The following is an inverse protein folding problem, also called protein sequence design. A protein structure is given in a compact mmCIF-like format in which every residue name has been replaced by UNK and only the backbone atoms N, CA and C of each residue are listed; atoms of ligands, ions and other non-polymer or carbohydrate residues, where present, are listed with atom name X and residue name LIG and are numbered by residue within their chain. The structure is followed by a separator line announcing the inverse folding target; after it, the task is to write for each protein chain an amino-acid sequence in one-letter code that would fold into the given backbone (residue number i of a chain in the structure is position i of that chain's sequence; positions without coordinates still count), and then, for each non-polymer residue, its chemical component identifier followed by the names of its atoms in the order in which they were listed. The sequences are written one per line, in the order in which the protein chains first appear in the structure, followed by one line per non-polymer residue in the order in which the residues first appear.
data_IF_479557704246
#
_entry.id   IF_479557704246
#
_cell.length_a   1.000
_cell.length_b   1.000
_cell.length_c   1.000
_cell.angle_alpha   90.00
_cell.angle_beta   90.00
_cell.angle_gamma   90.00
#
_symmetry.space_group_name_H-M   'P 1'
#
loop_
_entity.id
_entity.type
_entity.pdbx_description
1 polymer ?
#
# COMPACT_ATOMS: atom_id res chain seq x y z
N UNK A 1 -4.82 -2.88 -33.94
CA UNK A 1 -4.06 -3.02 -33.40
C UNK A 1 -3.69 -3.09 -31.52
N UNK A 2 -3.52 -3.77 -30.90
CA UNK A 2 -3.11 -3.39 -29.36
C UNK A 2 -2.73 -2.50 -28.95
N UNK A 3 -2.40 -1.07 -28.38
CA UNK A 3 -1.52 -0.67 -27.98
C UNK A 3 -0.26 -0.78 -27.42
N UNK A 4 1.00 -0.04 -28.06
CA UNK A 4 2.32 -0.47 -27.10
C UNK A 4 1.95 0.31 -25.95
N UNK A 5 3.05 -0.35 -25.12
CA UNK A 5 3.38 0.13 -23.53
C UNK A 5 4.42 0.54 -23.54
N UNK A 6 4.92 1.50 -23.06
CA UNK A 6 6.51 2.11 -22.48
C UNK A 6 6.28 2.11 -21.22
N UNK A 7 7.31 1.39 -20.83
CA UNK A 7 7.38 1.60 -19.01
C UNK A 7 8.99 2.20 -18.92
N UNK A 8 8.81 2.88 -18.05
CA UNK A 8 9.68 3.94 -17.16
C UNK A 8 10.21 3.21 -16.02
N UNK A 9 11.31 3.08 -16.23
CA UNK A 9 12.20 2.77 -14.61
C UNK A 9 13.51 3.70 -14.38
N UNK A 10 13.58 4.40 -13.26
CA UNK A 10 14.32 4.95 -12.51
C UNK A 10 15.30 4.35 -12.07
N UNK A 11 16.45 5.13 -11.66
CA UNK A 11 17.64 4.46 -11.40
C UNK A 11 18.29 5.01 -10.66
N UNK A 12 19.02 4.99 -9.57
CA UNK A 12 19.70 5.32 -8.88
C UNK A 12 20.51 4.60 -7.62
N UNK A 13 22.19 4.85 -8.19
CA UNK A 13 22.65 3.51 -7.51
C UNK A 13 22.09 2.25 -7.31
N UNK A 14 21.47 1.39 -8.18
CA UNK A 14 21.06 0.06 -8.04
C UNK A 14 21.37 -1.06 -9.18
N UNK A 15 22.88 -0.96 -8.88
CA UNK A 15 23.84 -1.58 -9.73
C UNK A 15 23.13 -3.29 -9.34
N UNK A 16 22.73 -3.67 -8.07
CA UNK A 16 22.38 -4.57 -7.67
C UNK A 16 20.90 -5.19 -7.89
N UNK A 17 20.10 -4.41 -7.84
CA UNK A 17 18.53 -4.82 -8.31
C UNK A 17 18.52 -4.59 -9.55
N UNK A 18 18.71 -3.69 -10.17
CA UNK A 18 18.63 -3.71 -12.16
C UNK A 18 18.32 -4.66 -12.92
N UNK A 19 19.62 -5.62 -12.50
CA UNK A 19 19.70 -6.85 -13.27
C UNK A 19 18.33 -7.43 -13.10
N UNK A 20 18.04 -8.06 -11.92
CA UNK A 20 16.61 -8.40 -11.30
C UNK A 20 15.36 -7.92 -12.31
N UNK A 21 15.25 -6.37 -11.75
CA UNK A 21 14.23 -5.76 -12.33
C UNK A 21 14.20 -5.84 -13.84
N UNK A 22 15.03 -5.60 -14.55
CA UNK A 22 15.07 -5.95 -16.10
C UNK A 22 14.66 -7.18 -16.49
N UNK A 23 15.42 -7.96 -16.21
CA UNK A 23 15.02 -9.82 -15.90
C UNK A 23 13.44 -9.78 -16.39
N UNK A 24 13.22 -9.31 -15.42
CA UNK A 24 11.60 -9.54 -14.66
C UNK A 24 10.97 -8.71 -15.58
N UNK A 25 11.26 -7.75 -16.69
CA UNK A 25 10.46 -7.15 -17.37
C UNK A 25 10.65 -7.49 -19.01
N UNK A 26 11.84 -8.76 -19.38
CA UNK A 26 12.09 -9.49 -20.25
C UNK A 26 11.48 -10.43 -20.75
N UNK A 27 11.57 -10.84 -21.67
CA UNK A 27 10.85 -11.90 -22.25
C UNK A 27 11.95 -13.10 -21.97
N UNK A 28 11.69 -14.70 -21.72
CA UNK A 28 10.45 -14.95 -22.10
C UNK A 28 9.62 -14.80 -20.51
N UNK A 29 10.33 -14.30 -19.60
CA UNK A 29 9.53 -13.58 -18.30
C UNK A 29 8.18 -12.75 -18.33
N UNK A 30 7.89 -11.97 -19.18
CA UNK A 30 6.79 -11.56 -19.07
C UNK A 30 6.48 -12.33 -20.40
N UNK A 31 4.64 -12.72 -19.74
CA UNK A 31 4.21 -13.52 -20.23
C UNK A 31 2.99 -13.22 -21.50
N UNK A 32 2.27 -13.64 -22.15
CA UNK A 32 0.84 -13.06 -22.92
C UNK A 32 0.91 -11.65 -23.37
N UNK A 33 2.27 -11.40 -23.48
CA UNK A 33 2.63 -10.26 -24.31
C UNK A 33 3.96 -10.39 -25.58
N UNK A 34 3.99 -9.79 -26.62
CA UNK A 34 5.26 -9.81 -27.42
C UNK A 34 5.97 -8.69 -27.40
N UNK A 35 7.42 -9.22 -28.14
CA UNK A 35 8.65 -8.34 -28.30
C UNK A 35 8.43 -6.94 -28.92
N UNK A 36 7.28 -6.50 -29.57
CA UNK A 36 7.24 -5.84 -30.16
C UNK A 36 5.90 -4.74 -29.19
N UNK A 37 4.84 -5.14 -28.38
CA UNK A 37 4.33 -5.12 -28.29
C UNK A 37 4.25 -3.59 -26.92
N UNK A 38 5.66 -3.55 -26.39
CA UNK A 38 6.20 -2.92 -25.39
C UNK A 38 7.70 -2.37 -25.98
N UNK A 39 8.14 -1.66 -24.88
CA UNK A 39 9.79 -0.53 -24.39
C UNK A 39 9.55 -0.71 -23.18
N UNK A 40 11.02 -0.89 -22.59
CA UNK A 40 11.51 -0.07 -21.50
C UNK A 40 12.41 0.93 -21.50
N UNK A 41 12.08 1.78 -20.68
CA UNK A 41 13.35 3.35 -20.76
C UNK A 41 13.98 3.31 -19.28
N UNK A 42 15.09 3.08 -19.25
CA UNK A 42 15.28 3.31 -18.01
C UNK A 42 16.61 4.55 -18.24
N UNK A 43 16.01 5.04 -16.90
CA UNK A 43 16.56 6.19 -17.02
C UNK A 43 17.84 6.34 -15.33
N UNK A 44 18.62 6.91 -15.72
CA UNK A 44 19.71 7.34 -14.77
C UNK A 44 20.03 8.22 -14.33
N UNK A 45 19.81 8.13 -12.85
CA UNK A 45 19.40 9.56 -12.26
C UNK A 45 20.75 9.99 -11.58
N UNK A 46 21.21 10.36 -12.17
CA UNK A 46 23.15 10.04 -11.66
C UNK A 46 23.65 9.25 -10.38
N UNK A 47 23.67 7.95 -10.98
CA UNK A 47 24.42 6.54 -10.23
C UNK A 47 26.21 7.09 -10.43
N UNK A 48 26.96 6.69 -9.41
CA UNK A 48 28.08 7.01 -9.24
C UNK A 48 28.96 5.59 -10.37
N UNK A 49 27.84 4.76 -10.40
CA UNK A 49 28.41 3.68 -12.22
C UNK A 49 26.99 3.69 -12.58
N UNK A 50 26.79 4.20 -13.72
CA UNK A 50 25.40 4.54 -14.34
C UNK A 50 25.59 3.28 -15.27
N UNK A 51 24.23 2.44 -15.36
CA UNK A 51 24.19 1.38 -16.37
C UNK A 51 24.35 1.78 -17.02
N UNK A 52 24.54 0.56 -18.00
CA UNK A 52 25.16 1.12 -19.25
C UNK A 52 24.30 -0.24 -20.52
N UNK A 53 23.30 -0.01 -21.85
CA UNK A 53 23.16 -1.16 -22.56
C UNK A 53 23.94 -2.01 -22.57
N UNK A 54 25.07 -2.48 -22.47
CA UNK A 54 26.28 -3.67 -22.71
C UNK A 54 25.94 -4.22 -21.20
N UNK A 55 25.59 -3.92 -20.43
CA UNK A 55 25.25 -4.79 -18.74
C UNK A 55 23.84 -5.53 -19.30
N UNK A 56 22.89 -5.55 -19.91
CA UNK A 56 21.73 -6.13 -20.35
C UNK A 56 21.61 -6.21 -22.20
N UNK A 57 22.37 -6.63 -22.62
CA UNK A 57 22.46 -7.25 -24.13
C UNK A 57 22.09 -8.35 -23.99
N UNK A 58 21.92 -9.44 -22.88
CA UNK A 58 21.76 -10.67 -22.97
C UNK A 58 19.92 -10.57 -22.98
N UNK A 59 19.33 -9.95 -22.63
CA UNK A 59 18.03 -9.89 -22.25
C UNK A 59 17.16 -9.05 -23.65
N UNK A 60 16.13 -10.32 -23.88
CA UNK A 60 15.30 -9.97 -24.98
C UNK A 60 14.67 -9.17 -24.33
N UNK A 61 14.84 -7.50 -24.83
CA UNK A 61 14.25 -6.73 -24.10
C UNK A 61 14.22 -5.25 -25.02
N UNK A 62 13.41 -4.40 -25.55
CA UNK A 62 13.53 -3.39 -26.11
C UNK A 62 13.63 -2.52 -25.28
N UNK A 63 15.05 -2.44 -24.85
CA UNK A 63 15.60 -1.39 -23.78
C UNK A 63 16.58 0.13 -24.45
N UNK A 64 16.19 1.26 -24.19
CA UNK A 64 16.63 2.18 -24.12
C UNK A 64 17.17 2.48 -22.66
N UNK A 65 18.49 2.75 -22.52
CA UNK A 65 19.10 3.47 -21.32
C UNK A 65 19.60 4.63 -21.85
N UNK A 66 19.35 5.57 -20.53
CA UNK A 66 19.06 7.24 -20.77
C UNK A 66 19.23 7.35 -19.23
N UNK A 67 20.28 8.67 -19.28
CA UNK A 67 20.80 9.37 -17.84
C UNK A 67 20.66 10.73 -18.21
N UNK A 68 20.48 10.92 -16.89
CA UNK A 68 19.63 12.80 -16.80
C UNK A 68 21.20 13.54 -16.82
N UNK A 69 20.94 15.10 -17.61
CA UNK A 69 22.05 15.68 -17.86
C UNK A 69 22.56 16.90 -16.17
N UNK A 70 21.67 16.51 -15.48
CA UNK A 70 21.12 17.22 -14.57
C UNK A 70 20.15 16.43 -13.66
N UNK A 71 20.90 15.58 -12.73
CA UNK A 71 20.38 15.07 -11.99
C UNK A 71 19.88 15.42 -10.42
N UNK A 72 18.87 15.14 -10.03
CA UNK A 72 18.32 15.65 -8.73
C UNK A 72 18.37 14.70 -7.78
N UNK A 73 18.35 14.88 -6.46
CA UNK A 73 17.90 14.53 -5.14
C UNK A 73 16.63 13.63 -5.30
N UNK A 74 15.38 14.24 -6.05
CA UNK A 74 14.26 13.61 -6.35
C UNK A 74 14.45 13.01 -8.04
N UNK A 75 13.18 12.62 -7.85
CA UNK A 75 13.24 11.34 -8.56
C UNK A 75 12.49 12.14 -9.85
N UNK A 76 11.64 12.81 -9.82
CA UNK A 76 10.77 13.75 -10.49
C UNK A 76 10.61 13.99 -11.97
N UNK A 77 11.84 14.58 -11.84
CA UNK A 77 12.61 15.04 -12.87
C UNK A 77 12.79 14.19 -13.98
N UNK A 78 13.46 12.87 -13.73
CA UNK A 78 13.82 11.54 -14.46
C UNK A 78 12.22 11.14 -14.94
N UNK A 79 11.60 10.80 -13.92
CA UNK A 79 10.00 10.13 -14.51
C UNK A 79 9.05 11.03 -15.81
N UNK A 80 9.38 12.92 -15.27
CA UNK A 80 8.69 13.51 -16.41
C UNK A 80 9.55 13.59 -17.86
N UNK A 81 10.96 13.04 -17.64
CA UNK A 81 11.24 13.05 -18.49
C UNK A 81 11.04 11.59 -19.31
N UNK A 82 11.05 10.83 -18.41
CA UNK A 82 10.87 9.78 -19.37
C UNK A 82 9.52 9.70 -20.05
N UNK A 83 8.80 10.08 -19.27
CA UNK A 83 7.35 10.49 -19.61
C UNK A 83 6.99 11.09 -21.15
N UNK A 84 8.15 12.08 -21.34
CA UNK A 84 7.87 12.61 -22.52
C UNK A 84 9.10 11.75 -23.63
N UNK A 85 9.85 10.77 -23.21
CA UNK A 85 10.20 10.16 -24.00
C UNK A 85 9.83 9.06 -24.85
N UNK A 86 9.01 8.45 -23.94
CA UNK A 86 8.14 6.98 -23.95
C UNK A 86 7.11 7.05 -25.19
N UNK A 87 7.25 6.05 -26.60
CA UNK A 87 6.55 5.80 -27.35
C UNK A 87 5.52 5.73 -27.33
N UNK A 88 4.96 4.58 -26.56
CA UNK A 88 3.91 3.90 -26.10
C UNK A 88 2.68 4.86 -25.91
N UNK A 89 1.38 4.33 -26.44
CA UNK A 89 0.31 4.98 -26.34
C UNK A 89 -0.13 4.69 -24.95
N UNK A 90 -0.12 3.73 -24.16
CA UNK A 90 0.10 3.37 -22.37
C UNK A 90 1.14 3.40 -21.77
N UNK A 91 1.82 4.03 -21.37
CA UNK A 91 3.10 4.07 -20.28
C UNK A 91 2.40 4.27 -19.48
N UNK A 92 3.78 3.24 -18.48
CA UNK A 92 3.73 2.75 -17.09
C UNK A 92 5.25 2.92 -16.41
N UNK A 93 4.70 3.61 -15.04
CA UNK A 93 5.91 4.19 -14.29
C UNK A 93 6.37 2.99 -13.18
N UNK A 94 7.67 2.52 -13.13
CA UNK A 94 8.57 2.50 -12.03
C UNK A 94 9.06 3.31 -11.26
N UNK A 95 8.57 3.63 -10.39
CA UNK A 95 9.61 4.68 -9.55
C UNK A 95 10.70 4.47 -9.04
N UNK A 96 10.89 3.68 -8.44
CA UNK A 96 12.36 2.42 -8.54
C UNK A 96 12.80 1.76 -9.39
N UNK A 97 13.97 0.96 -9.66
CA UNK A 97 15.00 0.50 -10.60
C UNK A 97 14.85 -1.21 -9.51
N UNK A 98 14.24 -0.85 -8.16
CA UNK A 98 14.45 -2.27 -7.83
C UNK A 98 13.43 -2.62 -6.92
N UNK A 99 12.16 -2.85 -8.00
CA UNK A 99 11.18 -4.03 -8.38
C UNK A 99 11.03 -4.88 -9.50
N UNK A 100 11.14 -5.68 -8.92
CA UNK A 100 10.75 -6.80 -9.67
C UNK A 100 9.61 -7.20 -10.35
N UNK A 101 8.43 -7.38 -11.59
CA UNK A 101 7.67 -7.54 -11.65
C UNK A 101 7.16 -9.23 -11.68
N UNK A 102 5.43 -9.44 -11.73
CA UNK A 102 5.05 -10.78 -11.52
C UNK A 102 4.90 -11.27 -13.01
N UNK A 103 4.89 -11.77 -13.38
CA UNK A 103 4.88 -12.33 -15.00
C UNK A 103 3.95 -12.11 -16.11
N UNK A 104 2.91 -11.74 -15.56
CA UNK A 104 1.89 -11.13 -16.47
C UNK A 104 1.52 -9.57 -16.16
N UNK A 105 2.19 -8.90 -15.43
CA UNK A 105 1.80 -7.69 -14.83
C UNK A 105 1.84 -6.48 -16.15
N UNK A 106 2.67 -6.79 -17.40
CA UNK A 106 2.30 -5.59 -18.64
C UNK A 106 0.80 -6.08 -19.24
N UNK A 107 1.05 -7.15 -19.79
CA UNK A 107 -0.42 -8.03 -20.59
C UNK A 107 -1.47 -7.41 -19.18
N UNK A 108 -1.61 -7.75 -18.47
CA UNK A 108 -2.92 -7.63 -17.39
C UNK A 108 -3.27 -5.80 -17.45
N UNK A 109 -1.90 -4.92 -16.88
CA UNK A 109 -2.30 -3.32 -17.00
C UNK A 109 -2.70 -3.41 -18.65
N UNK A 110 -2.29 -3.87 -19.40
CA UNK A 110 -2.23 -3.26 -21.03
C UNK A 110 -3.66 -3.82 -21.06
N UNK A 111 -4.30 -5.09 -20.50
CA UNK A 111 -5.61 -5.61 -20.58
C UNK A 111 -6.59 -4.76 -20.62
N UNK A 112 -6.36 -4.81 -18.99
CA UNK A 112 -7.56 -3.52 -17.93
C UNK A 112 -7.41 -2.55 -18.42
N UNK A 113 -6.79 -1.51 -18.77
CA UNK A 113 -6.14 -0.52 -19.66
C UNK A 113 -7.60 0.14 -20.76
N UNK A 114 -7.43 -1.01 -21.39
CA UNK A 114 -8.08 -0.96 -23.02
C UNK A 114 -9.25 -0.87 -22.58
N UNK A 115 -10.06 -1.21 -21.74
CA UNK A 115 -11.55 -1.43 -21.72
C UNK A 115 -11.90 0.25 -21.70
N UNK A 116 -11.60 0.95 -21.18
CA UNK A 116 -11.63 2.64 -20.84
C UNK A 116 -10.44 3.42 -21.26
N UNK A 117 -10.61 4.64 -22.08
CA UNK A 117 -9.42 5.69 -21.59
C UNK A 117 -9.31 6.72 -20.87
N UNK A 118 -10.41 6.46 -19.25
CA UNK A 118 -10.37 6.89 -18.62
C UNK A 118 -9.52 6.33 -17.55
N UNK A 119 -9.37 4.94 -17.90
CA UNK A 119 -8.69 3.79 -16.46
C UNK A 119 -7.36 4.34 -16.73
N UNK A 120 -7.08 3.93 -15.11
CA UNK A 120 -5.64 4.02 -14.89
C UNK A 120 -5.70 2.78 -13.85
N UNK A 121 -4.72 1.92 -14.13
CA UNK A 121 -4.28 0.67 -13.17
C UNK A 121 -3.07 0.59 -12.59
N UNK A 122 -2.86 0.13 -11.49
CA UNK A 122 -1.92 0.03 -10.58
C UNK A 122 -2.23 -1.45 -10.11
N UNK A 123 -0.51 -1.85 -9.90
CA UNK A 123 -0.09 -3.05 -9.26
C UNK A 123 -0.15 -3.18 -7.80
N UNK A 124 -0.17 -3.56 -7.20
CA UNK A 124 -0.02 -3.87 -5.32
C UNK A 124 1.67 -4.49 -5.41
N UNK A 125 2.27 -3.26 -4.09
CA UNK A 125 3.77 -3.37 -3.69
C UNK A 125 3.46 -4.89 -2.76
N UNK A 126 4.79 -5.56 -2.80
CA UNK A 126 5.06 -6.46 -2.22
C UNK A 126 6.66 -6.49 -1.61
N UNK A 127 7.08 -6.75 -0.17
CA UNK A 127 8.49 -6.67 0.17
C UNK A 127 8.53 -8.10 0.38
N UNK A 128 10.04 -8.59 -0.31
CA UNK A 128 10.71 -9.81 0.11
C UNK A 128 11.07 -10.03 1.35
N UNK A 129 10.48 -11.32 1.82
CA UNK A 129 10.57 -11.79 3.29
C UNK A 129 9.53 -11.80 3.51
N UNK A 130 9.24 -12.09 4.86
CA UNK A 130 7.68 -12.28 5.67
C UNK A 130 7.14 -11.42 6.86
N UNK A 131 7.79 -10.15 6.50
CA UNK A 131 7.68 -8.94 7.40
C UNK A 131 7.56 -7.73 6.61
N UNK A 132 6.80 -6.79 6.97
CA UNK A 132 7.47 -5.42 6.45
C UNK A 132 8.80 -4.62 6.42
N UNK A 133 9.06 -4.47 5.58
CA UNK A 133 10.58 -4.24 5.25
C UNK A 133 11.56 -3.52 6.53
N UNK A 134 10.82 -2.66 6.76
CA UNK A 134 11.61 -1.76 7.94
C UNK A 134 11.77 -2.96 9.48
N UNK A 135 10.89 -3.72 9.90
CA UNK A 135 10.66 -4.59 10.80
C UNK A 135 11.85 -6.10 10.35
N UNK A 136 12.22 -5.94 9.10
CA UNK A 136 12.71 -7.13 8.93
C UNK A 136 13.63 -6.50 8.94
N UNK A 137 14.13 -5.19 8.35
CA UNK A 137 15.64 -4.91 8.99
C UNK A 137 16.27 -4.31 9.88
N UNK A 138 15.25 -3.88 11.43
CA UNK A 138 15.68 -4.11 12.50
C UNK A 138 16.02 -5.25 13.04
N UNK A 139 15.59 -6.62 12.40
CA UNK A 139 15.48 -8.05 12.79
C UNK A 139 17.27 -8.65 11.98
N UNK A 140 17.93 -7.83 10.96
CA UNK A 140 18.89 -8.00 11.00
C UNK A 140 19.06 -8.94 8.97
N UNK A 141 17.53 -8.34 8.52
CA UNK A 141 17.42 -8.77 7.58
C UNK A 141 18.32 -7.74 6.39
N UNK A 142 18.53 -7.79 5.12
CA UNK A 142 19.64 -7.45 4.70
C UNK A 142 19.57 -7.95 2.74
N UNK A 143 20.60 -7.26 2.18
CA UNK A 143 20.64 -7.40 1.07
C UNK A 143 21.13 -9.26 0.72
N UNK A 144 22.33 -10.16 1.47
CA UNK A 144 22.55 -10.73 1.39
C UNK A 144 21.85 -11.75 1.42
N UNK A 145 20.61 -11.43 2.88
CA UNK A 145 19.60 -12.63 2.98
C UNK A 145 18.22 -12.70 2.04
N UNK A 146 18.46 -11.56 1.49
CA UNK A 146 17.89 -11.57 0.27
C UNK A 146 18.07 -12.50 -0.63
N UNK A 147 19.91 -12.03 -1.35
CA UNK A 147 19.88 -12.87 -2.27
C UNK A 147 19.95 -13.87 -2.01
N UNK A 148 20.67 -14.84 -0.90
CA UNK A 148 20.58 -16.23 -1.07
C UNK A 148 18.77 -16.53 -0.67
N UNK A 149 17.24 -15.97 -0.37
CA UNK A 149 16.36 -16.02 -0.74
C UNK A 149 15.61 -16.29 -1.81
N UNK A 150 16.09 -15.22 -2.57
CA UNK A 150 15.92 -15.12 -4.18
C UNK A 150 16.62 -16.15 -5.26
N UNK A 151 17.80 -17.05 -4.72
CA UNK A 151 18.54 -17.71 -5.12
C UNK A 151 17.73 -19.12 -5.30
N UNK A 152 17.09 -19.10 -3.83
CA UNK A 152 16.78 -20.02 -3.60
C UNK A 152 15.34 -20.65 -4.17
N UNK A 153 14.42 -19.62 -4.02
CA UNK A 153 12.95 -19.44 -4.59
C UNK A 153 12.80 -20.00 -5.88
N UNK A 154 13.67 -19.84 -7.02
CA UNK A 154 13.60 -19.95 -8.46
C UNK A 154 12.74 -19.38 -9.03
N UNK A 155 12.41 -18.11 -8.93
CA UNK A 155 11.39 -17.21 -9.24
C UNK A 155 12.32 -16.71 -10.53
N UNK A 156 13.65 -17.06 -10.98
CA UNK A 156 13.64 -16.67 -12.63
C UNK A 156 12.89 -17.61 -13.60
N UNK A 157 12.51 -18.71 -13.36
CA UNK A 157 11.90 -19.65 -14.25
C UNK A 157 10.46 -19.95 -13.84
N UNK A 158 9.50 -19.31 -12.57
CA UNK A 158 8.73 -18.91 -12.55
C UNK A 158 8.46 -17.84 -11.54
N UNK A 159 8.19 -16.78 -11.42
CA UNK A 159 7.96 -15.28 -11.49
C UNK A 159 6.70 -15.46 -10.29
N UNK A 160 5.81 -16.16 -10.46
CA UNK A 160 5.23 -16.36 -9.22
C UNK A 160 5.13 -16.90 -7.94
N UNK A 161 6.26 -17.89 -7.98
CA UNK A 161 7.37 -17.80 -6.22
C UNK A 161 7.75 -16.88 -5.75
N UNK A 162 7.92 -15.60 -5.99
CA UNK A 162 8.04 -14.14 -5.18
C UNK A 162 6.76 -14.04 -4.50
N UNK A 163 5.34 -14.96 -4.62
CA UNK A 163 4.46 -14.79 -3.86
C UNK A 163 4.78 -15.18 -2.36
N UNK A 164 4.91 -16.23 -2.86
CA UNK A 164 5.51 -17.59 -1.53
C UNK A 164 6.71 -17.21 -0.56
N UNK A 165 7.20 -15.94 -1.12
CA UNK A 165 8.52 -15.34 -0.06
C UNK A 165 8.26 -13.54 -0.15
N UNK A 166 7.09 -13.44 -0.38
CA UNK A 166 6.69 -11.60 -0.23
C UNK A 166 5.40 -11.06 0.81
N UNK A 167 5.29 -10.59 1.38
CA UNK A 167 4.47 -9.84 2.38
C UNK A 167 3.49 -8.91 1.49
N UNK A 168 2.37 -7.97 1.41
CA UNK A 168 2.10 -6.75 0.89
C UNK A 168 2.75 -5.77 1.73
N UNK A 169 2.88 -5.13 1.08
CA UNK A 169 3.52 -3.70 1.21
C UNK A 169 2.74 -2.84 2.29
N UNK A 170 2.52 -1.90 3.06
CA UNK A 170 2.06 -0.86 4.08
C UNK A 170 1.07 0.18 3.05
N UNK A 171 1.86 0.10 2.12
CA UNK A 171 0.50 1.35 0.94
C UNK A 171 -0.38 0.41 0.04
N UNK A 172 -0.25 -0.77 0.21
CA UNK A 172 -1.06 -1.91 -0.55
C UNK A 172 -1.67 -2.73 0.27
N UNK A 173 -2.16 -1.97 1.24
CA UNK A 173 -3.36 -2.74 2.69
C UNK A 173 -2.87 -4.67 2.95
N UNK A 174 -3.64 -5.22 3.90
CA UNK A 174 -3.38 -6.72 3.75
C UNK A 174 -4.02 -7.96 3.19
N UNK A 175 -5.05 -7.22 2.08
CA UNK A 175 -5.42 -8.29 0.97
C UNK A 175 -5.26 -7.68 0.00
N UNK A 176 -5.87 -8.19 -1.20
CA UNK A 176 -6.30 -7.92 -2.82
C UNK A 176 -7.31 -7.07 -3.13
N UNK A 177 -7.95 -6.83 -1.68
CA UNK A 177 -9.03 -5.84 -2.45
C UNK A 177 -9.05 -4.87 -1.31
N UNK A 178 -8.16 -4.55 -0.49
CA UNK A 178 -8.06 -3.45 -0.05
C UNK A 178 -8.16 -2.12 -1.06
N UNK A 179 -7.99 -0.97 -0.56
CA UNK A 179 -7.62 0.59 -1.43
C UNK A 179 -6.15 0.49 -1.06
N UNK A 180 -5.84 1.11 -2.04
CA UNK A 180 -4.06 1.25 -1.89
C UNK A 180 -4.14 2.67 -2.00
N UNK A 181 -2.94 2.98 -1.09
CA UNK A 181 -2.68 4.89 -1.48
C UNK A 181 -1.70 5.34 -2.01
N UNK A 182 -0.83 4.65 -2.86
CA UNK A 182 -0.07 4.52 -3.99
C UNK A 182 -0.12 3.23 -5.11
N UNK A 183 0.32 3.29 -6.00
CA UNK A 183 0.57 2.45 -6.84
C UNK A 183 2.55 2.66 -7.27
N UNK A 184 3.34 1.52 -7.16
CA UNK A 184 4.92 1.79 -7.78
C UNK A 184 5.10 1.16 -8.93
N UNK A 185 3.62 0.71 -9.75
CA UNK A 185 3.62 0.54 -11.02
C UNK A 185 2.28 1.20 -11.92
N UNK A 186 2.16 2.49 -11.92
CA UNK A 186 1.20 3.33 -12.19
C UNK A 186 1.03 3.20 -14.00
N UNK A 187 0.31 2.69 -14.38
CA UNK A 187 -0.15 2.92 -16.21
C UNK A 187 -1.18 3.70 -16.26
N UNK A 188 -1.00 4.03 -17.31
CA UNK A 188 -2.26 5.20 -18.04
C UNK A 188 -2.18 5.56 -19.42
N UNK A 189 -3.08 5.84 -19.53
CA UNK A 189 -3.25 6.39 -21.40
C UNK A 189 -1.78 7.44 -21.39
N UNK A 190 -1.07 7.74 -22.63
CA UNK A 190 -0.68 8.80 -22.45
C UNK A 190 -1.33 10.32 -22.19
N UNK A 191 -2.67 10.21 -23.15
CA UNK A 191 -3.55 11.18 -22.77
C UNK A 191 -4.20 11.65 -21.50
N UNK A 192 -3.89 10.84 -20.66
CA UNK A 192 -4.27 10.72 -19.23
C UNK A 192 -2.92 11.33 -18.17
N UNK A 193 -1.59 11.13 -18.49
CA UNK A 193 -0.46 11.56 -18.56
C UNK A 193 -0.18 13.08 -18.67
N UNK A 194 -0.68 12.97 -19.88
CA UNK A 194 -0.93 14.64 -19.98
C UNK A 194 -1.87 15.36 -19.59
N UNK A 195 -3.13 15.12 -19.41
CA UNK A 195 -3.74 15.95 -18.87
C UNK A 195 -3.72 16.04 -17.16
N UNK A 196 -3.11 14.63 -16.40
CA UNK A 196 -2.35 15.19 -14.86
C UNK A 196 -1.55 16.24 -14.82
N UNK A 197 -0.25 16.16 -15.90
CA UNK A 197 0.84 17.00 -16.16
C UNK A 197 1.68 16.48 -15.34
N UNK A 198 1.84 14.91 -15.59
CA UNK A 198 2.79 14.15 -15.08
C UNK A 198 3.12 14.16 -13.42
N UNK A 199 4.01 13.83 -12.96
CA UNK A 199 4.40 13.63 -11.55
C UNK A 199 4.79 15.40 -11.07
N UNK A 200 3.96 16.07 -9.60
CA UNK A 200 4.31 17.17 -9.42
C UNK A 200 5.74 17.80 -9.11
N UNK A 201 6.01 19.05 -9.68
CA UNK A 201 7.61 18.93 -9.94
C UNK A 201 8.23 19.75 -8.38
N UNK A 202 7.01 19.92 -7.39
CA UNK A 202 7.31 20.67 -6.48
C UNK A 202 7.75 19.73 -5.32
N UNK A 203 7.82 18.72 -5.22
CA UNK A 203 8.40 17.18 -4.52
C UNK A 203 9.95 17.08 -5.11
N UNK A 204 10.83 18.12 -4.13
CA UNK A 204 12.04 17.88 -4.39
C UNK A 204 12.95 17.45 -3.36
N UNK A 205 12.31 17.04 -2.45
CA UNK A 205 13.09 15.77 -1.46
C UNK A 205 13.68 14.47 -1.88
N UNK A 206 14.46 14.16 -1.15
CA UNK A 206 15.38 12.82 -1.57
C UNK A 206 14.30 11.81 -1.70
N UNK A 207 14.30 10.99 -2.94
CA UNK A 207 13.08 10.23 -3.43
C UNK A 207 12.17 10.27 -3.67
N UNK A 208 11.97 11.47 -3.93
CA UNK A 208 10.02 12.08 -4.20
C UNK A 208 9.13 12.07 -3.20
N UNK A 209 9.65 11.83 -2.00
CA UNK A 209 8.61 12.13 -0.70
C UNK A 209 7.52 11.16 -1.27
N UNK A 210 6.04 12.16 -0.69
CA UNK A 210 4.78 11.83 -0.97
C UNK A 210 4.37 11.69 -2.78
N UNK A 211 5.45 11.90 -3.38
CA UNK A 211 4.90 12.31 -4.70
C UNK A 211 4.22 11.01 -5.52
N UNK A 212 4.57 9.52 -5.19
CA UNK A 212 3.81 8.66 -5.42
C UNK A 212 1.92 8.93 -5.29
N UNK A 213 2.29 9.00 -3.70
CA UNK A 213 0.72 8.93 -3.07
C UNK A 213 -0.05 10.24 -3.76
N UNK A 214 0.98 11.25 -4.09
CA UNK A 214 0.37 12.75 -4.78
C UNK A 214 -0.40 11.69 -6.19
N UNK A 215 0.71 11.50 -6.89
CA UNK A 215 0.39 11.13 -8.05
C UNK A 215 -1.14 10.14 -8.20
N UNK A 216 -0.69 9.13 -7.27
CA UNK A 216 -2.24 8.37 -7.23
C UNK A 216 -3.53 9.22 -6.83
N UNK A 217 -3.66 10.06 -5.54
CA UNK A 217 -4.26 11.04 -5.30
C UNK A 217 -4.71 11.86 -6.34
N UNK A 218 -4.22 12.29 -7.34
CA UNK A 218 -4.30 13.30 -8.25
C UNK A 218 -5.11 12.97 -9.53
N UNK A 219 -4.56 11.17 -9.99
CA UNK A 219 -5.36 10.69 -11.01
C UNK A 219 -6.44 10.21 -10.01
N UNK A 220 -6.87 9.74 -9.43
CA UNK A 220 -8.32 9.82 -8.72
C UNK A 220 -9.37 11.01 -8.52
N UNK A 221 -8.83 11.94 -8.60
CA UNK A 221 -9.46 13.25 -8.66
C UNK A 221 -9.59 13.76 -9.72
N UNK A 222 -9.06 13.35 -11.03
CA UNK A 222 -9.30 13.85 -12.24
C UNK A 222 -11.00 13.36 -12.97
N UNK A 223 -11.65 14.05 -13.54
CA UNK A 223 -12.67 13.79 -14.25
C UNK A 223 -13.09 12.56 -14.42
N UNK A 224 -14.02 11.72 -14.29
CA UNK A 224 -14.53 10.22 -15.20
C UNK A 224 -13.49 9.56 -14.85
N UNK A 225 -12.07 9.46 -14.25
CA UNK A 225 -11.37 8.31 -13.84
C UNK A 225 -11.55 7.07 -13.21
N UNK A 226 -11.41 5.90 -13.69
CA UNK A 226 -11.58 4.74 -13.44
C UNK A 226 -10.30 3.85 -12.69
N UNK A 227 -10.10 3.99 -11.48
CA UNK A 227 -8.87 3.59 -10.50
C UNK A 227 -9.37 1.91 -11.05
N UNK A 228 -8.37 1.13 -11.50
CA UNK A 228 -8.44 -0.13 -11.51
C UNK A 228 -6.87 -0.44 -10.93
N UNK A 229 -7.22 -1.77 -9.82
CA UNK A 229 -6.03 -2.25 -9.33
C UNK A 229 -6.32 -3.92 -9.79
N UNK A 230 -4.90 -4.36 -10.15
CA UNK A 230 -4.85 -5.74 -11.16
C UNK A 230 -4.62 -6.87 -9.36
N UNK A 231 -5.62 -7.83 -10.17
CA UNK A 231 -5.39 -9.08 -9.32
C UNK A 231 -4.70 -9.87 -9.70
N UNK A 232 -4.09 -11.07 -8.74
CA UNK A 232 -3.08 -11.58 -9.37
C UNK A 232 -1.66 -11.38 -9.46
N UNK A 233 -1.24 -10.57 -9.99
CA UNK A 233 0.06 -9.47 -10.64
C UNK A 233 0.51 -8.20 -9.44
N UNK A 234 1.19 -8.37 -8.97
CA UNK A 234 2.32 -7.42 -8.26
C UNK A 234 4.01 -6.73 -8.92
N UNK A 235 3.87 -6.10 -7.84
CA UNK A 235 5.73 -5.75 -8.10
C UNK A 235 6.20 -5.90 -6.33
N UNK A 236 7.80 -6.38 -6.42
CA UNK A 236 8.05 -6.85 -5.24
C UNK A 236 9.53 -6.48 -5.36
N UNK A 237 9.30 -5.24 -3.94
CA UNK A 237 10.36 -4.17 -3.51
C UNK A 237 11.86 -4.99 -3.21
N UNK A 238 12.56 -4.63 -3.83
CA UNK A 238 14.47 -5.53 -3.35
C UNK A 238 14.75 -4.24 -2.28
N UNK A 239 15.74 -5.11 -1.18
CA UNK A 239 16.61 -4.34 -0.21
C UNK A 239 17.04 -3.31 -0.75
N UNK A 240 16.72 -2.29 -0.53
CA UNK A 240 18.41 -1.38 -1.24
C UNK A 240 18.59 -0.11 -0.45
N UNK A 241 19.22 1.09 -0.67
CA UNK A 241 19.46 2.38 0.22
C UNK A 241 18.24 3.22 0.21
N UNK A 242 17.32 2.65 0.25
CA UNK A 242 16.01 3.94 -0.34
C UNK A 242 15.72 4.86 1.01
N UNK A 243 15.65 5.79 0.89
CA UNK A 243 15.13 7.00 1.41
C UNK A 243 13.56 7.03 2.23
N UNK A 244 13.23 6.72 1.41
CA UNK A 244 11.68 6.49 1.98
C UNK A 244 11.03 5.06 2.91
N UNK A 245 12.47 4.08 2.22
CA UNK A 245 11.98 2.53 3.83
C UNK A 245 12.96 2.95 4.74
N UNK A 246 13.97 3.00 4.36
CA UNK A 246 14.88 3.07 5.59
C UNK A 246 14.88 4.58 6.85
N UNK A 247 14.31 5.89 5.96
CA UNK A 247 14.10 7.22 6.67
C UNK A 247 13.64 7.01 8.31
N UNK A 248 14.16 8.05 8.97
CA UNK A 248 13.84 8.03 10.33
C UNK A 248 12.46 8.61 10.04
N UNK A 249 12.16 8.95 11.49
CA UNK A 249 10.77 9.26 11.88
C UNK A 249 10.66 11.04 11.49
N UNK A 250 11.74 11.61 11.63
CA UNK A 250 11.98 13.37 11.36
C UNK A 250 11.65 13.21 9.36
N UNK A 251 12.33 12.00 8.72
CA UNK A 251 12.07 12.29 6.85
C UNK A 251 10.76 12.13 6.92
N UNK A 252 10.27 10.91 7.68
CA UNK A 252 8.71 11.44 7.48
C UNK A 252 7.74 12.94 7.63
N UNK A 253 8.47 13.27 8.41
CA UNK A 253 7.47 14.39 8.68
C UNK A 253 7.96 15.60 8.02
N UNK A 254 9.23 15.54 7.09
CA UNK A 254 9.51 16.21 6.27
C UNK A 254 8.59 16.34 4.81
N UNK A 255 8.61 15.07 4.42
CA UNK A 255 8.10 14.86 3.41
C UNK A 255 6.21 15.66 3.35
N UNK A 256 5.35 15.07 4.96
CA UNK A 256 4.29 15.32 5.06
C UNK A 256 4.40 17.16 5.02
N UNK A 257 5.48 17.76 5.17
CA UNK A 257 5.77 19.21 5.28
C UNK A 257 6.21 19.86 4.30
N UNK A 258 6.62 19.43 2.74
CA UNK A 258 7.36 19.30 1.54
C UNK A 258 5.47 19.32 1.46
N UNK A 259 4.62 18.16 1.41
CA UNK A 259 3.48 18.46 0.53
C UNK A 259 2.46 19.44 0.79
N UNK A 260 2.41 20.00 2.42
CA UNK A 260 1.51 21.21 3.02
C UNK A 260 2.31 22.53 2.16
N UNK A 261 3.65 22.82 1.86
CA UNK A 261 4.03 23.91 1.35
C UNK A 261 4.02 23.46 0.29
N UNK A 262 3.26 22.54 -1.13
CA UNK A 262 2.95 22.44 -2.29
C UNK A 262 1.71 22.67 -2.52
N UNK A 263 0.80 22.36 -1.12
CA UNK A 263 -1.16 22.39 -1.89
C UNK A 263 -1.56 23.07 -0.75
N UNK A 264 -0.91 23.68 0.33
CA UNK A 264 -1.35 24.24 1.58
C UNK A 264 -2.26 23.36 2.21
N UNK A 265 -2.51 22.20 2.23
CA UNK A 265 -3.81 21.16 3.13
C UNK A 265 -2.73 19.93 3.20
N UNK A 266 -3.28 19.28 4.36
CA UNK A 266 -2.59 17.59 4.67
C UNK A 266 -3.18 16.73 3.45
N UNK A 267 -1.65 15.73 3.24
CA UNK A 267 -2.33 14.59 2.74
C UNK A 267 -3.06 13.64 3.04
N UNK A 268 -4.14 13.58 2.27
CA UNK A 268 -5.43 12.88 2.98
C UNK A 268 -5.45 11.71 2.28
N UNK A 269 -5.48 10.32 2.08
CA UNK A 269 -5.70 8.85 1.19
C UNK A 269 -6.57 9.20 0.23
N UNK A 270 -7.30 9.30 -0.97
CA UNK A 270 -8.12 9.17 -1.79
C UNK A 270 -8.94 7.65 -1.17
N UNK A 271 -10.21 7.86 -1.24
CA UNK A 271 -10.79 6.26 -1.29
C UNK A 271 -12.09 6.56 -2.70
N UNK A 272 -11.60 6.11 -4.13
CA UNK A 272 -12.20 6.54 -5.35
C UNK A 272 -13.05 4.80 -5.01
N UNK A 273 -14.31 4.91 -5.85
CA UNK A 273 -14.60 3.60 -6.28
C UNK A 273 -13.38 2.73 -7.28
N UNK A 274 -13.20 1.57 -6.77
CA UNK A 274 -11.96 0.89 -7.52
C UNK A 274 -12.27 -0.32 -7.91
N UNK A 275 -12.17 -0.46 -9.83
CA UNK A 275 -12.39 -1.53 -10.64
C UNK A 275 -11.35 -2.29 -10.06
N UNK A 276 -11.55 -3.59 -10.09
CA UNK A 276 -10.41 -4.85 -9.81
C UNK A 276 -10.56 -5.56 -11.31
N UNK A 277 -8.89 -5.90 -11.84
CA UNK A 277 -8.86 -6.54 -12.72
C UNK A 277 -8.10 -7.36 -12.75
N UNK A 278 -8.19 -8.82 -13.45
CA UNK A 278 -6.90 -9.68 -14.18
C UNK A 278 -7.66 -11.27 -13.15
N UNK A 279 -6.87 -11.93 -12.95
CA UNK A 279 -6.64 -13.62 -12.29
C UNK A 279 -5.74 -14.01 -11.47
N UNK A 280 -6.40 -14.25 -10.62
CA UNK A 280 -5.38 -15.14 -9.57
C UNK A 280 -4.84 -16.39 -10.41
N UNK A 281 -3.81 -16.39 -10.62
CA UNK A 281 -2.73 -17.28 -11.04
C UNK A 281 -2.36 -18.83 -9.85
N UNK A 282 -3.07 -19.42 -9.62
CA UNK A 282 -2.96 -20.17 -8.62
C UNK A 282 -1.37 -20.85 -8.21
N UNK A 283 -0.87 -20.05 -7.71
CA UNK A 283 -0.42 -20.32 -6.42
C UNK A 283 -0.72 -21.03 -5.52
N UNK A 284 -0.29 -21.56 -4.46
CA UNK A 284 -1.01 -22.79 -3.57
C UNK A 284 -1.33 -21.35 -2.39
N UNK A 285 -0.98 -20.45 -1.90
CA UNK A 285 -1.34 -19.40 -0.78
C UNK A 285 -2.69 -18.75 -1.55
N UNK A 286 -2.17 -18.45 -2.90
CA UNK A 286 -3.69 -17.46 -3.75
C UNK A 286 -4.91 -18.34 -3.92
N UNK A 287 -4.75 -19.78 -4.01
CA UNK A 287 -6.17 -21.15 -3.82
C UNK A 287 -6.10 -20.67 -2.79
N UNK A 288 -5.64 -20.65 -1.77
CA UNK A 288 -6.06 -21.02 -0.32
C UNK A 288 -7.31 -20.13 -0.22
N UNK A 289 -6.58 -18.74 -0.05
CA UNK A 289 -7.57 -17.66 0.07
C UNK A 289 -8.84 -17.24 -1.40
N UNK A 290 -8.60 -17.99 -2.02
CA UNK A 290 -9.66 -17.60 -2.81
C UNK A 290 -10.65 -18.84 -2.58
N UNK A 291 -10.27 -20.16 -2.33
CA UNK A 291 -10.92 -21.30 -2.22
C UNK A 291 -11.58 -20.97 -0.59
N UNK A 292 -10.84 -20.07 0.27
CA UNK A 292 -11.48 -19.89 1.72
C UNK A 292 -12.43 -18.79 1.14
N UNK A 293 -12.42 -17.78 0.60
CA UNK A 293 -13.54 -16.98 0.36
C UNK A 293 -14.85 -17.51 -0.36
N UNK A 294 -14.72 -18.41 -1.17
CA UNK A 294 -15.86 -19.07 -2.15
C UNK A 294 -16.45 -20.13 -1.21
N UNK A 295 -16.04 -20.90 -0.39
CA UNK A 295 -16.51 -21.57 0.71
C UNK A 295 -17.42 -20.63 1.99
N UNK A 296 -16.22 -19.50 1.69
CA UNK A 296 -17.38 -18.83 3.00
C UNK A 296 -18.38 -18.19 2.20
N UNK A 297 -18.44 -17.59 1.39
CA UNK A 297 -19.20 -17.12 0.55
C UNK A 297 -20.38 -18.31 0.60
N UNK A 298 -20.40 -19.31 -0.21
CA UNK A 298 -21.02 -20.14 -0.06
C UNK A 298 -21.97 -20.56 1.38
N UNK A 299 -21.13 -20.98 2.39
CA UNK A 299 -21.64 -20.75 3.42
C UNK A 299 -22.40 -19.51 4.32
N UNK A 300 -21.91 -18.48 4.15
CA UNK A 300 -22.86 -17.48 4.24
C UNK A 300 -24.31 -17.05 3.56
N UNK A 301 -24.73 -17.73 2.64
CA UNK A 301 -25.59 -17.68 1.80
C UNK A 301 -26.77 -19.17 2.51
N UNK A 302 -26.29 -19.96 2.62
CA UNK A 302 -26.69 -21.29 3.53
C UNK A 302 -27.13 -21.00 4.84
N UNK A 303 -26.38 -20.48 5.44
CA UNK A 303 -26.29 -20.44 7.55
C UNK A 303 -26.84 -19.04 8.22
N UNK A 304 -27.12 -17.83 7.01
CA UNK A 304 -27.14 -16.46 7.50
C UNK A 304 -25.90 -15.89 8.30
N UNK A 305 -25.86 -14.80 8.24
CA UNK A 305 -24.57 -14.17 9.08
C UNK A 305 -24.27 -14.20 10.50
N UNK A 306 -25.28 -14.05 11.24
CA UNK A 306 -24.90 -15.10 12.97
C UNK A 306 -24.32 -16.28 13.21
N UNK A 307 -24.78 -17.58 12.21
CA UNK A 307 -24.28 -18.38 12.69
C UNK A 307 -22.85 -18.65 12.03
N UNK A 308 -23.00 -18.65 10.67
CA UNK A 308 -21.43 -18.21 9.73
C UNK A 308 -20.35 -17.33 10.70
N UNK A 309 -20.54 -16.43 11.69
CA UNK A 309 -19.35 -16.09 12.36
C UNK A 309 -19.00 -16.72 13.25
N UNK A 310 -19.90 -17.90 14.07
CA UNK A 310 -19.30 -18.76 15.31
C UNK A 310 -18.97 -20.41 14.33
N UNK A 311 -18.72 -20.31 13.25
CA UNK A 311 -18.46 -21.73 12.37
C UNK A 311 -17.32 -21.32 12.23
N UNK A 312 -16.92 -20.72 11.85
CA UNK A 312 -15.03 -19.92 11.42
C UNK A 312 -14.55 -19.78 12.80
N UNK A 313 -15.17 -19.18 13.30
CA UNK A 313 -14.08 -18.54 14.62
C UNK A 313 -13.36 -19.84 15.03
N UNK A 314 -14.06 -21.20 15.14
CA UNK A 314 -13.16 -22.08 15.43
C UNK A 314 -12.11 -22.87 14.98
N UNK A 315 -11.83 -22.56 13.96
CA UNK A 315 -10.70 -23.34 13.03
C UNK A 315 -9.62 -23.07 12.17
N UNK A 316 -9.48 -20.92 12.56
CA UNK A 316 -8.61 -20.53 12.51
C UNK A 316 -7.18 -19.97 13.12
N UNK A 317 -6.05 -19.11 13.17
CA UNK A 317 -4.84 -18.59 14.06
C UNK A 317 -5.93 -17.00 14.01
N UNK A 318 -5.74 -16.75 14.53
CA UNK A 318 -5.71 -15.15 15.41
C UNK A 318 -5.36 -14.23 14.20
N UNK A 319 -4.33 -14.42 13.62
CA UNK A 319 -4.53 -13.45 12.56
C UNK A 319 -5.29 -13.49 11.01
N UNK A 320 -5.90 -14.94 10.95
CA UNK A 320 -6.50 -15.24 9.31
C UNK A 320 -8.01 -15.22 10.10
N UNK A 321 -8.12 -14.94 11.60
CA UNK A 321 -9.67 -14.32 12.04
C UNK A 321 -9.38 -12.98 11.77
N UNK A 322 -8.96 -12.20 11.84
CA UNK A 322 -8.87 -10.94 11.55
C UNK A 322 -8.84 -10.34 9.84
N UNK A 323 -8.03 -10.83 9.33
CA UNK A 323 -7.99 -10.68 7.85
C UNK A 323 -9.24 -11.01 7.82
N UNK A 324 -10.01 -12.33 7.62
CA UNK A 324 -11.49 -12.66 7.47
C UNK A 324 -12.30 -11.36 7.75
N UNK A 325 -12.46 -10.69 9.24
CA UNK A 325 -13.30 -10.01 9.81
C UNK A 325 -13.37 -8.49 8.94
N UNK A 326 -11.93 -8.36 8.25
CA UNK A 326 -11.62 -6.70 7.87
C UNK A 326 -12.68 -7.40 5.94
N UNK A 327 -12.24 -8.09 6.19
CA UNK A 327 -12.51 -8.59 4.12
C UNK A 327 -14.13 -9.01 4.35
N UNK A 328 -14.27 -9.19 5.09
CA UNK A 328 -15.60 -9.43 5.36
C UNK A 328 -16.69 -7.99 5.05
N UNK A 329 -16.00 -7.61 6.45
CA UNK A 329 -16.68 -5.90 6.42
C UNK A 329 -16.35 -5.00 5.31
N UNK A 330 -15.26 -5.08 4.40
CA UNK A 330 -14.92 -4.54 3.49
C UNK A 330 -15.83 -4.69 2.20
N UNK A 331 -16.41 -6.05 1.92
CA UNK A 331 -17.53 -6.45 0.92
C UNK A 331 -18.76 -6.33 1.38
N UNK A 332 -18.91 -5.98 3.02
CA UNK A 332 -20.13 -5.76 3.09
C UNK A 332 -20.81 -4.43 3.05
N UNK A 333 -19.02 -3.02 3.04
CA UNK A 333 -19.61 -1.57 2.73
C UNK A 333 -19.53 -1.70 0.96
N UNK A 334 -19.02 -2.70 0.48
CA UNK A 334 -18.63 -2.09 -0.84
C UNK A 334 -19.86 -2.91 -1.88
N UNK A 335 -20.60 -3.89 -1.32
CA UNK A 335 -21.58 -4.64 -1.63
C UNK A 335 -22.91 -4.00 -1.35
N UNK A 336 -23.44 -3.33 -0.18
CA UNK A 336 -24.30 -2.55 0.65
C UNK A 336 -24.39 -1.35 -0.35
N UNK A 337 -23.65 -0.84 -0.79
CA UNK A 337 -23.85 0.60 -1.16
C UNK A 337 -23.92 1.61 0.14
N UNK A 338 -23.22 1.61 1.04
CA UNK A 338 -23.39 2.16 2.40
C UNK A 338 -22.59 3.04 2.60
N UNK A 339 -22.53 4.31 1.60
CA UNK A 339 -21.77 5.32 2.03
C UNK A 339 -21.69 6.03 2.91
N UNK A 340 -22.74 6.19 3.76
CA UNK A 340 -22.78 7.01 4.36
C UNK A 340 -22.46 5.86 5.70
N UNK A 341 -22.31 4.85 6.24
CA UNK A 341 -21.47 4.11 7.37
C UNK A 341 -19.62 4.63 7.37
N UNK A 342 -19.28 5.12 6.08
CA UNK A 342 -17.70 5.69 5.85
C UNK A 342 -18.23 6.86 6.48
N UNK A 343 -18.64 8.05 6.09
CA UNK A 343 -19.26 8.94 6.53
C UNK A 343 -19.17 9.13 7.99
N UNK A 344 -19.95 8.56 8.54
CA UNK A 344 -20.02 8.27 10.02
C UNK A 344 -18.70 7.66 10.96
N UNK A 345 -18.03 6.72 10.25
CA UNK A 345 -16.84 6.67 10.45
C UNK A 345 -15.40 7.62 10.79
N UNK A 346 -15.63 8.49 9.16
CA UNK A 346 -14.94 9.53 9.38
C UNK A 346 -15.24 10.73 10.25
N UNK A 347 -16.15 10.45 10.69
CA UNK A 347 -16.80 11.71 11.53
C UNK A 347 -16.77 11.38 12.99
N UNK A 348 -16.39 9.90 13.55
CA UNK A 348 -16.42 9.14 14.40
C UNK A 348 -15.06 9.62 14.61
N UNK A 349 -13.85 8.90 13.88
CA UNK A 349 -12.53 9.31 14.00
C UNK A 349 -12.08 10.69 13.81
N UNK A 350 -12.84 11.70 13.45
CA UNK A 350 -12.53 12.87 13.78
C UNK A 350 -12.88 13.52 15.16
N UNK A 351 -14.17 12.75 15.84
CA UNK A 351 -14.62 13.17 17.13
C UNK A 351 -13.49 12.64 18.07
N UNK A 352 -12.57 11.72 18.01
CA UNK A 352 -11.61 11.11 18.75
C UNK A 352 -10.47 11.97 18.56
N UNK A 353 -9.83 12.11 17.32
CA UNK A 353 -8.66 13.22 16.75
C UNK A 353 -8.94 14.48 17.70
N UNK A 354 -10.51 15.22 17.84
CA UNK A 354 -10.52 16.21 17.97
C UNK A 354 -10.47 16.66 20.03
N UNK A 355 -10.68 14.62 20.28
CA UNK A 355 -10.42 15.12 21.89
C UNK A 355 -9.34 15.08 22.83
N UNK A 356 -9.63 15.90 23.77
CA UNK A 356 -8.56 16.22 24.62
C UNK A 356 -7.58 14.52 25.46
N UNK A 357 -8.55 13.68 25.05
CA UNK A 357 -8.07 12.37 25.64
C UNK A 357 -7.74 11.58 24.54
N UNK A 358 -7.15 12.02 22.88
CA UNK A 358 -6.80 11.52 21.90
C UNK A 358 -5.32 12.43 22.03
N UNK A 359 -3.99 11.52 21.71
CA UNK A 359 -3.10 12.27 21.53
C UNK A 359 -2.31 11.73 20.50
N UNK A 360 -1.87 12.03 19.09
CA UNK A 360 -2.19 11.46 18.18
C UNK A 360 -0.48 11.13 18.31
N UNK A 361 0.45 12.16 18.40
CA UNK A 361 1.90 12.10 18.73
C UNK A 361 2.13 11.19 19.88
N UNK A 362 1.72 11.41 20.55
CA UNK A 362 1.91 9.78 21.86
C UNK A 362 1.66 8.88 21.46
N UNK A 363 0.27 8.82 20.50
CA UNK A 363 -0.20 7.20 20.21
C UNK A 363 0.62 6.81 18.98
N UNK A 364 1.03 7.54 18.36
CA UNK A 364 1.89 6.89 17.16
C UNK A 364 2.93 6.72 17.91
N UNK A 365 4.02 7.82 18.77
CA UNK A 365 5.00 6.91 19.49
C UNK A 365 4.94 5.33 20.41
N UNK A 366 3.93 5.31 21.34
CA UNK A 366 3.47 4.32 21.62
C UNK A 366 3.71 2.89 20.54
N UNK A 367 2.46 3.26 19.81
CA UNK A 367 2.13 2.17 18.97
C UNK A 367 2.99 2.39 17.50
N UNK A 368 4.16 2.23 17.18
CA UNK A 368 4.80 2.53 16.33
C UNK A 368 4.17 2.09 14.80
N UNK A 369 3.77 0.52 14.95
CA UNK A 369 3.06 -0.01 13.97
C UNK A 369 1.49 0.75 13.25
N UNK A 370 1.21 1.74 13.79
CA UNK A 370 0.13 2.48 13.21
C UNK A 370 0.84 3.72 12.33
N UNK A 371 1.58 3.66 12.46
CA UNK A 371 2.17 5.09 11.58
C UNK A 371 2.58 4.20 10.24
N UNK A 372 2.57 2.96 10.66
CA UNK A 372 2.92 2.19 9.28
C UNK A 372 1.78 1.54 8.19
N UNK A 373 0.73 1.98 8.86
CA UNK A 373 -0.88 1.73 8.05
C UNK A 373 -1.14 2.32 7.53
N UNK A 374 -0.98 3.31 7.49
CA UNK A 374 -1.73 5.14 6.79
C UNK A 374 -2.86 5.46 7.07
N UNK A 375 -3.28 4.89 8.56
CA UNK A 375 -4.54 5.59 9.37
C UNK A 375 -4.28 6.36 9.70
N UNK A 376 -5.25 7.59 9.97
CA UNK A 376 -5.05 8.54 10.75
C UNK A 376 -5.03 7.81 12.42
N UNK A 377 -4.45 8.20 13.23
CA UNK A 377 -4.04 7.59 14.52
C UNK A 377 -5.41 7.11 15.04
N UNK A 378 -6.59 8.45 14.77
CA UNK A 378 -7.61 8.18 15.39
C UNK A 378 -8.56 7.06 14.85
N UNK A 379 -8.41 6.96 13.58
CA UNK A 379 -9.02 5.79 13.02
C UNK A 379 -8.34 4.53 13.13
N UNK A 380 -6.77 4.79 13.00
CA UNK A 380 -6.43 3.21 13.53
C UNK A 380 -7.34 2.62 15.08
N UNK A 381 -7.35 4.06 16.12
CA UNK A 381 -7.62 3.66 17.35
C UNK A 381 -9.28 2.98 17.10
N UNK A 382 -10.15 4.03 16.43
CA UNK A 382 -11.29 3.92 16.51
C UNK A 382 -11.49 2.16 15.88
N UNK A 383 -11.12 1.85 15.06
CA UNK A 383 -10.99 0.55 14.42
C UNK A 383 -10.66 -0.52 15.24
N UNK A 384 -9.39 -0.58 15.47
CA UNK A 384 -8.08 -1.69 16.34
C UNK A 384 -8.15 -0.95 17.90
N UNK A 385 -8.37 0.00 18.53
CA UNK A 385 -8.10 -0.09 20.03
C UNK A 385 -8.77 -0.99 21.03
N UNK A 386 -10.24 -0.79 20.86
CA UNK A 386 -10.54 -2.53 21.98
C UNK A 386 -9.77 -3.36 21.72
N UNK A 387 -10.08 -3.90 20.21
CA UNK A 387 -9.50 -5.63 20.15
C UNK A 387 -7.77 -5.52 20.37
N UNK A 388 -7.21 -4.63 20.56
CA UNK A 388 -6.03 -4.83 20.65
C UNK A 388 -5.29 -4.11 21.93
N UNK A 389 -6.25 -3.96 22.45
CA UNK A 389 -6.05 -3.12 24.29
C UNK A 389 -5.23 -1.99 24.05
N UNK A 390 -5.84 -1.02 22.60
CA UNK A 390 -4.64 0.34 22.66
C UNK A 390 -5.11 1.44 24.48
N UNK A 391 -4.36 2.27 23.98
CA UNK A 391 -4.68 3.02 24.97
C UNK A 391 -4.57 4.40 23.70
N UNK A 392 -5.30 5.52 24.22
CA UNK A 392 -5.68 6.61 23.23
C UNK A 392 -4.69 7.92 23.59
N UNK A 393 -3.91 7.77 25.19
CA UNK A 393 -3.26 8.77 25.90
C UNK A 393 -2.83 8.12 27.34
N UNK A 394 -2.07 8.79 27.78
CA UNK A 394 -1.97 8.35 29.26
C UNK A 394 -3.04 9.21 30.38
N UNK A 395 -3.88 9.71 29.56
CA UNK A 395 -5.27 10.11 30.64
C UNK A 395 -6.18 9.37 30.23
N UNK A 396 -6.40 8.26 29.58
CA UNK A 396 -7.67 7.66 29.43
C UNK A 396 -7.31 6.56 29.70
N UNK A 397 -7.55 5.81 30.15
CA UNK A 397 -7.31 4.37 30.38
C UNK A 397 -8.60 3.18 30.05
N UNK A 398 -8.32 3.18 28.26
CA UNK A 398 -9.37 2.40 28.06
C UNK A 398 -9.72 1.23 28.10
N UNK A 399 -8.80 0.17 28.69
CA UNK A 399 -9.04 -0.76 29.41
C UNK A 399 -10.09 -1.34 30.71
N UNK A 400 -9.55 -0.08 32.07
CA UNK A 400 -10.23 -0.10 32.70
C UNK A 400 -11.57 0.34 32.64
N UNK A 401 -11.97 1.23 31.63
CA UNK A 401 -13.17 1.76 31.09
C UNK A 401 -14.07 0.60 30.39
N UNK A 402 -13.99 -0.04 29.34
CA UNK A 402 -14.17 -0.94 29.77
C UNK A 402 -14.48 -2.24 30.61
N UNK A 403 -13.74 -2.26 31.28
CA UNK A 403 -13.80 -3.27 32.08
C UNK A 403 -15.13 -2.94 33.42
N UNK A 404 -15.15 -1.81 33.80
CA UNK A 404 -16.17 -0.83 34.59
C UNK A 404 -16.95 -0.44 33.67
N UNK A 405 -17.52 -0.34 32.92
CA UNK A 405 -18.99 0.10 32.11
C UNK A 405 -19.35 -1.01 31.76
N UNK A 406 -19.93 -2.22 32.02
CA UNK A 406 -20.60 -3.39 31.22
C UNK A 406 -21.01 -3.42 30.13
N UNK A 407 -21.95 -2.02 29.74
CA UNK A 407 -22.91 -1.39 28.70
C UNK A 407 -21.80 -1.38 27.55
N UNK A 408 -20.85 -0.76 27.82
CA UNK A 408 -19.87 -0.14 26.68
C UNK A 408 -19.12 -1.40 26.17
N UNK A 409 -18.95 -2.50 27.33
CA UNK A 409 -18.32 -4.24 26.98
C UNK A 409 -19.15 -4.91 25.72
N UNK A 410 -20.46 -4.88 26.49
CA UNK A 410 -21.66 -5.42 25.43
C UNK A 410 -21.97 -4.56 24.49
N UNK A 411 -21.62 -3.87 24.32
CA UNK A 411 -22.27 -2.67 22.88
C UNK A 411 -20.72 -2.99 21.78
N UNK A 412 -19.61 -3.44 22.39
CA UNK A 412 -18.49 -3.76 21.95
C UNK A 412 -17.99 -2.56 20.75
N UNK A 413 -18.67 -1.09 21.17
CA UNK A 413 -18.19 0.08 20.98
C UNK A 413 -16.60 0.78 21.21
N UNK A 414 -16.69 1.65 20.60
CA UNK A 414 -14.98 2.37 20.98
C UNK A 414 -15.51 2.67 22.07
N UNK A 415 -13.86 2.70 23.48
CA UNK A 415 -14.19 3.54 24.89
C UNK A 415 -14.17 4.62 24.71
N UNK A 416 -13.58 5.21 24.23
CA UNK A 416 -13.04 7.11 23.83
C UNK A 416 -14.52 7.73 23.06
N UNK A 417 -14.93 7.14 22.31
CA UNK A 417 -15.51 7.28 21.45
C UNK A 417 -17.33 7.45 22.58
N UNK A 418 -17.10 6.20 23.03
CA UNK A 418 -18.33 6.40 23.96
C UNK A 418 -18.42 7.45 25.11
N UNK A 419 -17.23 7.60 26.12
CA UNK A 419 -17.02 8.56 26.67
C UNK A 419 -17.46 10.07 26.03
N UNK A 420 -16.90 10.27 24.87
CA UNK A 420 -17.02 11.40 24.14
C UNK A 420 -18.79 12.13 24.15
N UNK A 421 -19.30 10.45 23.62
CA UNK A 421 -20.85 10.81 23.04
C UNK A 421 -21.80 10.65 24.21
N UNK A 422 -21.53 10.76 25.41
CA UNK A 422 -22.44 9.96 26.50
C UNK A 422 -22.09 9.68 27.78
N UNK A 423 -20.44 9.48 28.01
CA UNK A 423 -20.11 8.58 29.11
C UNK A 423 -19.53 10.25 29.98
N UNK A 424 -19.02 11.52 29.10
CA UNK A 424 -18.95 12.57 30.00
C UNK A 424 -20.29 13.57 30.59
N UNK A 425 -21.11 13.20 29.71
CA UNK A 425 -22.38 14.05 30.35
C UNK A 425 -23.08 13.35 31.46
N UNK A 426 -23.01 11.66 31.16
CA UNK A 426 -23.19 10.49 32.36
C UNK A 426 -22.25 10.78 33.56
N UNK A 427 -21.22 12.05 34.01
CA UNK A 427 -20.09 11.39 34.76
C UNK A 427 -19.53 10.12 34.82
N UNK A 428 -18.97 9.70 33.96
CA UNK A 428 -18.25 8.41 33.90
C UNK A 428 -17.02 8.57 34.32
N UNK A 429 -16.35 7.95 34.83
CA UNK A 429 -14.58 8.14 35.32
C UNK A 429 -14.18 7.47 34.46
N UNK A 430 -12.97 8.30 33.40
CA UNK A 430 -11.67 7.54 32.73
C UNK A 430 -10.61 6.47 33.10
N UNK A 431 -11.08 6.46 34.41
CA UNK A 431 -9.88 5.72 35.07
C UNK A 431 -9.79 5.36 36.16
N UNK A 432 -9.19 4.59 36.81
CA UNK A 432 -8.93 3.76 38.84
C UNK A 432 -8.58 5.37 39.36
N UNK A 433 -9.61 6.09 40.81
CA UNK A 433 -8.97 6.38 41.61
C UNK A 433 -7.25 5.69 41.65
N UNK A 434 -6.16 6.63 41.83
CA UNK A 434 -4.88 6.40 42.25
C UNK A 434 -5.03 6.84 44.09
N UNK A 435 -5.70 5.74 44.79
CA UNK A 435 -5.58 6.31 46.31
C UNK A 435 -4.22 6.25 46.53
N UNK A 436 -3.56 7.31 46.84
CA UNK A 436 -2.23 7.52 47.68
C UNK A 436 -2.25 6.93 49.12
N UNK A 437 -1.25 5.99 49.36
CA UNK A 437 -1.46 5.20 50.82
C UNK A 437 -0.80 6.33 51.30
N UNK A 438 -0.77 7.75 51.48
CA UNK A 438 -0.69 8.74 52.58
C UNK A 438 -1.51 9.13 53.05
N UNK A 439 -3.02 9.12 52.63
CA UNK A 439 -3.93 9.78 53.61
C UNK A 439 -4.65 9.09 54.22
N UNK A 440 -4.01 7.68 55.21
CA UNK A 440 -4.60 7.25 56.13
C UNK A 440 -3.70 7.26 57.89
N UNK A 441 -3.36 8.98 57.59
CA UNK A 441 -2.61 8.97 59.00
C UNK A 441 -3.78 10.58 59.99
#
# INVERSE_FOLDING_TARGET
MKPKVSIIVISYNMNRELPRTLLSLSLPYQKDIGRDDFEVILIDNGSKVPPTPADFAHLDLDLQVLSMDNPTKSPVPAINFGLKKAAGEIIGVYIDGARIASPRLIASAREAISYNQRAFVGSRGRYLGNKFQRLAIVEGYNQQAEDEMLAQSGWETNGYKLFDISVFDESSGPTWFDPVAESNSLFMWRSLWNELGGYAEGFVTPGGGLVNLDTWKRSCELPETVPTLLLGEATFHQVHGGVATNGSLEKVQEFYTEYFSIYGEEFDVPVPAIRFAGTFVSTPPQREMVEVFVQQTKAAKEIGPRKFRRAISGRLSLNHRRMINEFLRTIRLVCTFRTNEIKDEKAAASQIAASEFFKGQWFAEQYPHVRIAHYDGAMYYLRYGVSQKLQPSVHFDAVWYVERYKDVAASGGNPLLHYIRFGKEEGRRIRALVVNPADDE
#
